data_IF_283506977167
#
_entry.id   IF_283506977167
#
_cell.length_a   1.000
_cell.length_b   1.000
_cell.length_c   1.000
_cell.angle_alpha   90.00
_cell.angle_beta   90.00
_cell.angle_gamma   90.00
#
_symmetry.space_group_name_H-M   'P 1'
#
loop_
_entity.id
_entity.type
_entity.pdbx_description
1 polymer ?
#
# COMPACT_ATOMS: atom_id res chain seq x y z
N UNK A 1 1.80 5.57 31.80
CA UNK A 1 0.69 4.67 32.13
C UNK A 1 1.20 3.66 33.51
N UNK A 2 0.60 3.34 34.35
CA UNK A 2 1.02 2.33 35.51
C UNK A 2 0.37 0.97 35.00
N UNK A 3 1.22 -0.23 34.96
CA UNK A 3 1.12 -1.69 35.03
C UNK A 3 1.61 -2.63 35.89
N UNK A 4 0.66 -3.66 36.00
CA UNK A 4 1.12 -4.63 37.40
C UNK A 4 2.43 -5.15 36.93
N UNK A 5 2.79 -5.34 35.97
CA UNK A 5 3.95 -6.71 35.83
C UNK A 5 4.71 -6.99 36.61
N UNK A 6 5.36 -8.18 36.48
CA UNK A 6 6.85 -8.01 37.04
C UNK A 6 7.76 -7.70 36.19
N UNK A 7 9.15 -8.30 36.82
CA UNK A 7 10.17 -7.35 36.17
C UNK A 7 10.57 -8.11 34.91
N UNK A 8 10.68 -9.34 34.87
CA UNK A 8 11.00 -10.68 34.35
C UNK A 8 9.56 -10.22 32.98
N UNK A 9 8.63 -10.30 33.14
CA UNK A 9 7.18 -9.94 32.18
C UNK A 9 7.65 -8.73 31.24
N UNK A 10 7.81 -7.63 32.33
CA UNK A 10 8.33 -6.89 31.67
C UNK A 10 9.31 -6.50 30.51
N UNK A 11 10.64 -7.05 30.86
CA UNK A 11 11.54 -7.43 30.45
C UNK A 11 11.06 -8.28 28.78
N UNK A 12 10.73 -9.50 29.08
CA UNK A 12 9.94 -10.46 27.94
C UNK A 12 9.06 -9.59 27.17
N UNK A 13 8.16 -8.73 27.41
CA UNK A 13 6.98 -7.90 26.63
C UNK A 13 7.67 -6.45 25.90
N UNK A 14 8.80 -6.29 27.02
CA UNK A 14 9.83 -4.84 26.34
C UNK A 14 10.61 -5.11 24.67
N UNK A 15 11.20 -6.75 25.00
CA UNK A 15 12.02 -7.36 24.39
C UNK A 15 10.88 -8.27 23.56
N UNK A 16 10.05 -8.23 23.09
CA UNK A 16 9.56 -9.11 22.12
C UNK A 16 8.43 -7.71 21.36
N UNK A 17 9.29 -7.06 20.88
CA UNK A 17 9.07 -6.15 19.55
C UNK A 17 8.98 -7.00 18.14
N UNK A 18 8.04 -7.45 17.76
CA UNK A 18 7.38 -7.58 16.47
C UNK A 18 7.05 -7.12 15.47
N UNK A 19 8.01 -6.51 14.45
CA UNK A 19 7.73 -5.41 13.64
C UNK A 19 6.38 -5.61 12.93
N UNK A 20 5.76 -5.09 12.68
CA UNK A 20 4.34 -5.14 11.91
C UNK A 20 4.02 -4.23 10.26
N UNK A 21 3.77 -4.95 9.31
CA UNK A 21 3.56 -4.22 8.20
C UNK A 21 1.99 -3.95 8.21
N UNK A 22 1.72 -2.56 8.18
CA UNK A 22 0.16 -1.75 8.32
C UNK A 22 0.00 -1.81 6.83
N UNK A 23 -1.10 -2.72 6.62
CA UNK A 23 -1.79 -2.49 5.75
C UNK A 23 -3.19 -1.70 5.24
N UNK A 24 -2.82 -0.87 4.82
CA UNK A 24 -3.95 0.02 4.49
C UNK A 24 -4.94 0.31 3.00
N UNK A 25 -5.86 -0.05 3.44
CA UNK A 25 -7.25 0.09 2.54
C UNK A 25 -7.97 1.36 2.19
N UNK A 26 -7.99 1.77 1.11
CA UNK A 26 -8.56 3.15 0.68
C UNK A 26 -9.73 2.29 -0.41
N UNK A 27 -10.89 2.47 -0.16
CA UNK A 27 -12.24 2.22 -0.32
C UNK A 27 -13.20 2.79 -0.53
N UNK A 28 -13.85 2.61 -1.41
CA UNK A 28 -15.30 3.56 -1.60
C UNK A 28 -16.13 2.89 -1.17
N UNK A 29 -16.28 1.36 -1.02
CA UNK A 29 -17.40 0.06 -0.94
C UNK A 29 -16.59 -1.00 -0.31
N UNK A 30 -17.84 -1.61 0.22
CA UNK A 30 -16.85 -2.81 0.40
C UNK A 30 -15.97 -3.45 0.30
N UNK A 31 -15.07 -4.28 0.60
CA UNK A 31 -14.25 -5.47 0.04
C UNK A 31 -14.87 -6.08 -0.85
N UNK A 32 -14.70 -6.66 -1.87
CA UNK A 32 -15.10 -7.49 -2.72
C UNK A 32 -13.99 -8.60 -2.89
N UNK A 33 -13.20 -8.74 -2.41
CA UNK A 33 -11.88 -9.61 -2.17
C UNK A 33 -11.34 -9.99 -1.02
N UNK A 34 -12.51 -9.49 -0.02
CA UNK A 34 -11.64 -9.89 1.30
C UNK A 34 -11.54 -10.70 1.56
N UNK A 35 -12.02 -12.15 1.30
CA UNK A 35 -12.09 -13.76 1.40
C UNK A 35 -10.21 -14.44 1.12
N UNK A 36 -9.53 -13.58 0.07
CA UNK A 36 -8.48 -13.40 -0.86
C UNK A 36 -7.60 -13.21 0.80
N UNK A 37 -7.85 -12.43 0.94
CA UNK A 37 -6.94 -11.38 2.00
C UNK A 37 -7.36 -11.48 3.84
N UNK A 38 -8.28 -12.48 3.76
CA UNK A 38 -8.22 -13.54 5.17
C UNK A 38 -7.51 -14.65 4.73
N UNK A 39 -7.56 -15.06 3.74
CA UNK A 39 -6.51 -16.28 3.54
C UNK A 39 -5.24 -15.99 3.70
N UNK A 40 -4.66 -14.68 3.15
CA UNK A 40 -3.48 -14.08 2.75
C UNK A 40 -2.95 -13.81 4.46
N UNK A 41 -3.82 -13.76 5.49
CA UNK A 41 -3.25 -12.79 6.94
C UNK A 41 -3.48 -14.24 7.30
N UNK A 42 -4.43 -14.97 7.92
CA UNK A 42 -4.73 -16.27 8.20
C UNK A 42 -3.09 -16.74 8.75
N UNK A 43 -2.75 -16.74 10.44
CA UNK A 43 -1.95 -17.57 10.52
C UNK A 43 -0.45 -16.77 10.90
N UNK A 44 -0.49 -15.16 10.88
CA UNK A 44 0.86 -14.01 10.49
C UNK A 44 0.42 -13.18 11.41
N UNK A 45 -1.02 -13.81 12.31
CA UNK A 45 -1.49 -12.46 13.43
C UNK A 45 -0.41 -11.83 14.44
N UNK A 46 -0.43 -10.82 14.56
CA UNK A 46 1.05 -9.91 15.27
C UNK A 46 1.90 -9.42 14.48
N UNK A 47 2.18 -9.90 12.93
CA UNK A 47 3.18 -9.11 12.25
C UNK A 47 2.31 -8.40 10.86
N UNK A 48 1.13 -7.84 11.35
CA UNK A 48 0.85 -6.84 10.28
C UNK A 48 -0.56 -6.39 11.37
N UNK A 49 -1.01 -4.98 10.96
CA UNK A 49 -2.13 -4.40 11.01
C UNK A 49 -2.81 -3.57 10.22
N UNK A 50 -4.17 -3.50 10.46
CA UNK A 50 -4.98 -3.16 8.98
C UNK A 50 -5.99 -2.16 9.51
N UNK A 51 -5.51 -1.08 8.19
CA UNK A 51 -6.49 -0.20 8.50
C UNK A 51 -7.36 0.56 7.52
N UNK A 52 -8.66 0.66 7.59
CA UNK A 52 -9.79 0.72 6.10
C UNK A 52 -10.06 2.20 6.22
N UNK A 53 -9.92 3.30 5.00
CA UNK A 53 -10.77 4.01 5.17
C UNK A 53 -11.72 4.05 3.81
N UNK A 54 -13.14 4.46 4.05
CA UNK A 54 -14.05 3.98 3.11
C UNK A 54 -15.08 5.23 3.54
N UNK A 55 -15.57 5.16 2.66
CA UNK A 55 -16.81 6.42 2.34
C UNK A 55 -18.12 6.21 3.29
N UNK A 56 -17.88 7.59 4.26
CA UNK A 56 -18.51 7.55 5.10
C UNK A 56 -19.94 6.73 5.66
N UNK A 57 -21.00 6.71 4.78
CA UNK A 57 -22.38 6.16 4.63
C UNK A 57 -22.24 4.89 4.37
N UNK A 58 -20.92 4.03 4.70
CA UNK A 58 -21.00 2.64 4.52
C UNK A 58 -20.54 2.17 5.99
N UNK A 59 -21.63 1.55 6.95
CA UNK A 59 -21.50 1.81 8.12
C UNK A 59 -20.36 0.36 8.74
N UNK A 60 -19.88 -0.24 7.60
CA UNK A 60 -19.03 -1.26 8.01
C UNK A 60 -19.55 -2.73 8.76
N UNK A 61 -20.76 -2.73 8.59
CA UNK A 61 -21.53 -3.69 9.11
C UNK A 61 -22.19 -5.23 8.77
N UNK A 62 -21.29 -5.31 7.41
CA UNK A 62 -21.58 -6.81 6.78
C UNK A 62 -19.81 -7.26 6.74
N UNK A 63 -18.96 -6.90 7.36
CA UNK A 63 -17.73 -7.10 7.58
C UNK A 63 -17.83 -8.65 8.77
N UNK A 64 -17.92 -9.71 8.30
CA UNK A 64 -17.46 -11.17 9.07
C UNK A 64 -16.86 -11.03 10.47
N UNK A 65 -17.18 -10.91 11.84
CA UNK A 65 -16.39 -11.08 13.09
C UNK A 65 -15.09 -11.84 12.74
N UNK A 66 -15.30 -13.14 12.16
CA UNK A 66 -14.08 -13.78 11.76
C UNK A 66 -12.72 -13.13 10.49
N UNK A 67 -13.22 -12.54 10.15
CA UNK A 67 -12.29 -11.50 9.10
C UNK A 67 -11.83 -10.72 9.84
N UNK A 68 -10.42 -10.69 8.98
CA UNK A 68 -9.23 -10.00 9.22
C UNK A 68 -9.41 -8.36 9.22
N UNK A 69 -10.34 -7.89 9.06
CA UNK A 69 -11.09 -6.72 8.42
C UNK A 69 -12.15 -5.97 9.44
N UNK A 70 -12.38 -6.91 10.32
CA UNK A 70 -13.55 -6.87 11.60
C UNK A 70 -13.00 -5.71 12.28
N UNK A 71 -13.61 -5.00 13.20
CA UNK A 71 -13.34 -3.36 13.41
C UNK A 71 -12.39 -2.92 12.80
N UNK A 72 -11.57 -2.89 11.73
CA UNK A 72 -10.38 -2.32 11.13
C UNK A 72 -10.89 -0.83 10.47
N UNK A 73 -11.76 -0.31 10.64
CA UNK A 73 -12.13 0.73 10.32
C UNK A 73 -12.02 1.88 10.86
N UNK A 74 -11.30 3.00 10.09
CA UNK A 74 -10.68 4.14 10.66
C UNK A 74 -11.77 5.38 10.30
N UNK A 75 -12.18 6.38 11.23
CA UNK A 75 -12.80 7.74 11.22
C UNK A 75 -12.48 8.25 9.96
N UNK A 76 -13.95 8.09 8.94
CA UNK A 76 -13.54 8.44 7.61
C UNK A 76 -13.91 9.68 6.92
N UNK A 77 -13.70 10.24 5.74
CA UNK A 77 -14.63 11.37 5.62
C UNK A 77 -14.40 10.99 3.69
N UNK A 78 -15.32 11.82 3.23
CA UNK A 78 -16.07 11.79 1.75
C UNK A 78 -14.43 11.83 0.67
N UNK A 79 -14.22 11.21 0.15
CA UNK A 79 -13.46 11.08 -1.24
C UNK A 79 -13.64 11.20 -2.40
N UNK A 80 -13.43 12.08 -3.49
CA UNK A 80 -13.81 12.37 -5.12
C UNK A 80 -12.69 11.79 -5.82
N UNK A 81 -12.72 11.49 -6.66
CA UNK A 81 -11.36 11.19 -7.50
C UNK A 81 -10.63 12.78 -8.19
N UNK A 82 -9.35 12.46 -8.03
CA UNK A 82 -8.75 13.13 -8.74
C UNK A 82 -8.85 14.81 -7.64
N UNK A 83 -9.06 14.45 -6.57
CA UNK A 83 -9.24 15.72 -5.69
C UNK A 83 -8.53 15.68 -4.28
N UNK A 84 -8.25 16.86 -4.15
CA UNK A 84 -7.03 16.30 -2.80
C UNK A 84 -7.91 15.87 -1.62
N UNK A 85 -9.19 15.77 -1.43
CA UNK A 85 -9.67 14.38 -0.29
C UNK A 85 -9.42 13.29 -0.61
N UNK A 86 -8.72 12.91 -1.51
CA UNK A 86 -7.73 12.09 -1.57
C UNK A 86 -6.43 11.53 -1.06
N UNK A 87 -5.74 12.61 -1.13
CA UNK A 87 -4.89 12.89 -0.38
C UNK A 87 -4.85 12.77 0.52
N UNK A 88 -6.11 13.81 1.66
CA UNK A 88 -6.29 13.66 2.70
C UNK A 88 -6.37 12.55 3.55
N UNK A 89 -7.24 11.34 2.75
CA UNK A 89 -7.61 10.04 3.02
C UNK A 89 -6.14 8.99 3.25
N UNK A 90 -5.15 9.36 1.88
CA UNK A 90 -4.02 8.60 2.60
C UNK A 90 -3.10 9.24 3.45
N UNK A 91 -3.82 10.82 4.13
CA UNK A 91 -2.37 11.11 5.07
C UNK A 91 -3.39 10.82 6.48
N UNK A 92 -4.79 10.26 6.58
CA UNK A 92 -5.37 9.62 7.51
C UNK A 92 -5.32 8.32 8.01
N UNK A 93 -4.75 7.40 7.08
CA UNK A 93 -5.05 6.01 6.95
C UNK A 93 -3.30 5.95 7.37
N UNK A 94 -2.13 7.04 6.71
CA UNK A 94 -1.01 6.91 7.19
C UNK A 94 -0.63 7.42 8.84
N UNK A 95 -2.01 8.45 9.61
CA UNK A 95 -1.35 8.96 10.40
C UNK A 95 -2.50 7.75 11.80
N UNK A 96 -3.27 7.31 11.32
CA UNK A 96 -3.92 5.93 12.08
C UNK A 96 -2.68 5.25 12.28
N UNK A 97 -2.22 4.46 11.24
CA UNK A 97 -1.10 3.42 11.13
C UNK A 97 -0.19 3.91 11.71
N UNK A 98 0.47 5.31 12.24
CA UNK A 98 1.72 5.60 12.86
C UNK A 98 1.61 5.62 14.56
N UNK A 99 0.14 5.28 14.68
CA UNK A 99 -0.03 5.59 16.22
C UNK A 99 0.32 4.01 17.06
N UNK A 100 0.57 3.12 16.09
CA UNK A 100 1.12 1.64 16.58
C UNK A 100 2.84 1.99 16.04
N UNK A 101 3.07 1.87 16.93
CA UNK A 101 5.10 1.76 17.27
C UNK A 101 5.67 0.49 16.55
N UNK A 102 4.97 -0.42 16.57
CA UNK A 102 5.24 -1.70 16.01
C UNK A 102 5.17 -1.90 14.36
N UNK A 103 4.28 -0.90 13.64
CA UNK A 103 4.57 -0.63 12.48
C UNK A 103 5.89 -0.12 11.76
N UNK A 104 6.42 -0.86 10.87
CA UNK A 104 7.60 -0.41 10.22
C UNK A 104 7.50 0.20 8.91
N UNK A 105 6.50 -0.80 8.22
CA UNK A 105 5.96 -0.80 6.97
C UNK A 105 4.60 -0.40 6.26
N UNK A 106 4.31 0.80 5.49
CA UNK A 106 3.12 1.53 5.31
C UNK A 106 2.88 1.19 4.06
N UNK A 107 1.85 0.55 3.72
CA UNK A 107 1.34 -0.14 2.39
C UNK A 107 0.17 0.17 2.17
N UNK A 108 -0.27 1.25 0.76
CA UNK A 108 -1.38 1.86 0.41
C UNK A 108 -2.28 0.57 -0.73
N UNK A 109 -3.26 0.48 -0.45
CA UNK A 109 -4.06 -0.24 -1.28
C UNK A 109 -5.44 0.11 -1.41
N UNK A 110 -6.01 -0.63 -2.40
CA UNK A 110 -7.68 -0.67 -2.92
C UNK A 110 -8.25 -2.02 -2.50
N UNK A 111 -9.23 -2.01 -2.66
CA UNK A 111 -10.53 -2.80 -2.83
C UNK A 111 -10.47 -3.69 -4.08
N UNK A 112 -9.85 -2.85 -4.89
CA UNK A 112 -9.17 -3.89 -6.63
C UNK A 112 -7.73 -4.61 -6.60
N UNK A 113 -7.14 -4.55 -5.56
CA UNK A 113 -5.75 -5.07 -5.43
C UNK A 113 -5.92 -6.09 -4.61
N UNK A 114 -5.02 -7.12 -5.15
CA UNK A 114 -4.59 -8.46 -4.94
C UNK A 114 -3.11 -8.66 -4.33
N UNK A 115 -2.64 -9.53 -3.37
CA UNK A 115 -1.16 -10.54 -3.32
C UNK A 115 -0.99 -11.33 -4.27
N UNK A 116 0.12 -11.11 -5.06
CA UNK A 116 0.64 -12.12 -5.61
C UNK A 116 1.96 -12.90 -5.31
N UNK A 117 2.44 -12.49 -4.05
CA UNK A 117 3.46 -13.59 -3.50
C UNK A 117 2.66 -13.73 -2.13
N UNK A 118 3.19 -14.91 -1.54
CA UNK A 118 2.49 -15.29 -0.27
C UNK A 118 3.39 -14.38 1.21
N UNK A 119 2.43 -14.48 2.37
CA UNK A 119 2.68 -13.39 3.59
C UNK A 119 3.77 -13.47 3.58
N UNK A 120 4.54 -14.24 3.33
CA UNK A 120 6.26 -14.34 4.53
C UNK A 120 7.01 -13.63 3.43
N UNK A 121 6.60 -14.13 1.91
CA UNK A 121 7.69 -13.28 1.13
C UNK A 121 7.08 -11.88 0.77
N UNK A 122 6.06 -11.32 1.41
CA UNK A 122 5.81 -10.00 0.91
C UNK A 122 6.24 -9.22 2.43
N UNK A 123 6.25 -9.86 3.76
CA UNK A 123 6.85 -9.83 4.79
C UNK A 123 8.42 -9.44 5.18
N UNK A 124 9.21 -10.49 4.57
CA UNK A 124 10.29 -10.56 4.53
C UNK A 124 11.36 -9.76 3.69
N UNK A 125 10.72 -9.34 2.07
CA UNK A 125 10.44 -8.30 1.21
C UNK A 125 10.77 -7.00 1.73
N UNK A 126 9.44 -6.59 2.51
CA UNK A 126 9.29 -5.36 3.18
C UNK A 126 10.08 -4.83 4.09
N UNK A 127 10.17 -5.69 5.24
CA UNK A 127 11.18 -5.78 6.54
C UNK A 127 12.69 -5.62 5.85
N UNK A 128 13.33 -6.34 5.17
CA UNK A 128 14.31 -6.05 4.63
C UNK A 128 14.99 -5.60 3.56
N UNK A 129 14.07 -4.47 3.38
CA UNK A 129 14.45 -3.45 2.30
C UNK A 129 15.07 -2.07 3.12
N UNK A 130 16.05 -1.60 2.83
CA UNK A 130 16.64 -0.26 2.81
C UNK A 130 16.07 0.75 2.38
N UNK A 131 14.81 0.60 1.51
CA UNK A 131 14.27 1.85 0.68
C UNK A 131 12.63 1.58 0.89
N UNK A 132 12.19 2.59 0.82
CA UNK A 132 10.33 2.89 0.12
C UNK A 132 10.32 2.52 -0.95
N UNK A 133 9.00 2.19 -1.25
CA UNK A 133 8.80 1.66 -2.98
C UNK A 133 7.49 3.42 -3.22
N UNK A 134 7.78 4.16 -3.67
CA UNK A 134 7.04 4.96 -4.23
C UNK A 134 7.36 5.58 -5.63
N UNK A 135 6.69 5.42 -6.92
CA UNK A 135 7.43 5.85 -7.72
C UNK A 135 7.35 6.95 -8.13
N UNK A 136 8.86 7.59 -8.68
CA UNK A 136 8.85 9.35 -8.95
C UNK A 136 9.07 9.10 -10.39
N UNK A 137 8.74 10.45 -10.93
CA UNK A 137 9.03 10.43 -12.29
C UNK A 137 8.58 11.84 -12.45
N UNK A 138 10.14 12.43 -13.43
CA UNK A 138 9.35 14.20 -14.23
C UNK A 138 8.92 14.22 -15.56
N UNK A 139 7.98 14.07 -16.12
CA UNK A 139 7.28 13.53 -17.16
C UNK A 139 7.13 15.44 -17.84
N UNK A 140 7.74 15.59 -18.62
CA UNK A 140 7.61 16.47 -19.44
C UNK A 140 6.02 17.01 -20.10
N UNK A 141 5.58 16.49 -20.25
CA UNK A 141 4.05 16.48 -21.05
C UNK A 141 3.24 16.94 -20.09
N UNK A 142 1.80 17.13 -20.95
CA UNK A 142 0.86 17.66 -20.15
C UNK A 142 0.26 17.29 -18.86
N UNK A 143 0.01 15.63 -19.23
CA UNK A 143 -0.11 14.81 -18.21
C UNK A 143 0.88 14.46 -16.95
N UNK A 144 2.23 15.36 -16.75
CA UNK A 144 2.99 15.32 -15.93
C UNK A 144 3.33 16.99 -15.30
N UNK A 145 4.49 17.79 -16.07
CA UNK A 145 4.33 19.37 -16.00
C UNK A 145 3.99 19.94 -15.92
N UNK A 146 2.65 19.92 -17.15
CA UNK A 146 1.37 20.68 -17.17
C UNK A 146 0.62 20.39 -16.10
N UNK A 147 0.46 19.69 -15.48
CA UNK A 147 -0.57 19.31 -14.15
C UNK A 147 0.17 20.65 -12.77
N UNK A 148 1.22 20.65 -13.16
CA UNK A 148 1.75 21.99 -12.16
C UNK A 148 1.26 23.17 -11.84
N UNK A 149 0.78 23.90 -10.85
CA UNK A 149 -0.01 24.48 -10.04
C UNK A 149 1.37 25.83 -10.02
N UNK A 150 1.46 27.50 -11.24
CA UNK A 150 2.21 28.04 -10.85
C UNK A 150 2.05 28.52 -9.46
N UNK A 151 0.88 28.30 -8.57
CA UNK A 151 0.96 28.89 -7.76
C UNK A 151 1.69 28.52 -5.70
N UNK A 152 1.95 27.37 -6.68
CA UNK A 152 3.19 26.57 -5.74
C UNK A 152 4.48 27.26 -5.72
N UNK A 153 4.84 27.89 -6.40
CA UNK A 153 6.50 28.86 -6.44
C UNK A 153 6.01 29.94 -5.42
N UNK A 154 7.12 30.72 -4.86
CA UNK A 154 8.36 29.71 -4.47
C UNK A 154 8.93 28.64 -3.81
N UNK A 155 7.75 28.05 -3.32
CA UNK A 155 7.64 27.12 -2.30
C UNK A 155 8.41 25.63 -3.01
N UNK A 156 7.21 25.29 -4.11
CA UNK A 156 8.08 23.87 -4.68
C UNK A 156 8.56 24.61 -6.10
N UNK A 157 9.75 24.49 -6.98
CA UNK A 157 10.02 24.65 -8.29
C UNK A 157 9.48 23.85 -9.21
N UNK A 158 9.27 24.03 -10.09
CA UNK A 158 8.98 23.37 -11.37
C UNK A 158 9.66 22.13 -11.41
N UNK A 159 11.20 22.57 -11.33
CA UNK A 159 12.04 21.46 -11.33
C UNK A 159 12.18 20.36 -10.50
N UNK A 160 11.41 20.61 -8.89
CA UNK A 160 11.34 19.83 -7.94
C UNK A 160 10.23 19.06 -8.12
N UNK A 161 8.88 19.81 -9.16
CA UNK A 161 7.28 18.55 -8.77
C UNK A 161 7.90 17.75 -9.92
N UNK A 162 7.42 16.20 -9.36
CA UNK A 162 7.42 14.97 -9.97
C UNK A 162 6.02 14.70 -9.61
N UNK A 163 5.55 13.16 -10.43
CA UNK A 163 4.72 12.93 -10.47
C UNK A 163 5.16 11.34 -9.92
N UNK A 164 4.18 10.83 -9.52
CA UNK A 164 4.29 8.96 -9.07
C UNK A 164 3.23 8.44 -9.10
N UNK A 165 3.57 6.83 -8.58
CA UNK A 165 1.75 6.07 -8.46
C UNK A 165 1.55 6.57 -6.89
N UNK A 166 -0.31 6.43 -7.10
CA UNK A 166 -0.64 6.59 -5.69
C UNK A 166 -0.48 5.54 -5.18
N UNK A 167 -0.25 4.40 -5.24
CA UNK A 167 -0.36 3.13 -4.74
C UNK A 167 1.34 3.31 -4.39
N UNK A 168 1.77 2.76 -3.19
CA UNK A 168 3.00 2.94 -2.67
C UNK A 168 3.09 2.22 -1.04
N UNK A 169 4.07 1.34 -1.08
CA UNK A 169 5.08 1.68 0.16
C UNK A 169 6.21 2.51 0.42
N UNK A 170 5.99 2.40 2.06
CA UNK A 170 7.11 4.08 3.17
C UNK A 170 7.47 3.24 3.96
N UNK A 171 8.63 2.98 4.42
CA UNK A 171 8.99 2.77 5.53
C UNK A 171 8.88 3.85 6.60
N UNK A 172 9.06 3.26 7.67
CA UNK A 172 8.15 4.34 9.28
C UNK A 172 9.11 6.02 9.15
N UNK A 173 10.59 5.75 9.30
CA UNK A 173 11.37 7.27 9.16
C UNK A 173 10.56 7.91 8.28
N UNK A 174 9.97 7.55 6.98
CA UNK A 174 9.51 8.22 5.78
C UNK A 174 8.17 9.02 5.94
N UNK A 175 7.52 8.05 6.46
CA UNK A 175 6.03 7.94 7.01
C UNK A 175 5.92 9.14 7.87
N UNK A 176 6.94 9.25 9.05
CA UNK A 176 6.58 10.19 9.80
C UNK A 176 6.91 11.83 9.93
N UNK A 177 8.24 11.58 8.60
CA UNK A 177 8.49 13.01 8.17
C UNK A 177 7.22 13.64 6.87
N UNK A 178 6.81 12.29 6.59
CA UNK A 178 5.95 12.93 5.40
C UNK A 178 4.09 13.69 5.81
N UNK A 179 3.93 13.15 7.43
CA UNK A 179 2.91 13.42 8.30
C UNK A 179 3.33 14.49 8.90
N UNK A 180 4.32 15.12 8.93
CA UNK A 180 5.21 16.03 9.44
C UNK A 180 5.11 17.18 9.22
N UNK A 181 5.87 17.08 7.82
CA UNK A 181 5.60 17.83 6.75
C UNK A 181 4.39 18.73 5.67
N UNK A 182 3.71 17.87 5.92
CA UNK A 182 2.36 17.73 5.64
C UNK A 182 1.75 19.38 4.87
N UNK A 183 1.94 20.38 6.55
CA UNK A 183 1.22 21.19 6.53
C UNK A 183 1.93 22.47 5.71
N UNK A 184 3.26 22.37 5.14
CA UNK A 184 4.02 22.84 4.06
C UNK A 184 4.09 22.69 2.75
N UNK A 185 3.73 21.33 2.61
CA UNK A 185 3.32 20.76 0.97
C UNK A 185 2.26 19.63 0.79
N UNK A 186 1.23 20.62 0.89
CA UNK A 186 -0.35 20.32 0.56
C UNK A 186 -0.11 19.53 -0.71
N UNK A 187 0.79 19.30 -1.91
CA UNK A 187 0.38 18.84 -3.02
C UNK A 187 1.31 18.13 -3.28
N UNK A 188 0.87 16.74 -3.59
CA UNK A 188 1.64 15.69 -3.79
C UNK A 188 3.01 14.96 -3.13
N UNK A 189 2.59 13.79 -2.12
CA UNK A 189 3.44 12.71 -1.89
C UNK A 189 4.81 12.42 -2.63
N UNK A 190 4.83 12.39 -3.72
CA UNK A 190 6.08 12.20 -4.89
C UNK A 190 6.89 13.41 -4.89
N UNK A 191 6.18 14.64 -4.92
CA UNK A 191 7.09 15.62 -5.27
C UNK A 191 7.53 16.52 -3.47
N UNK A 192 7.40 15.96 -2.54
CA UNK A 192 7.54 15.61 -1.40
C UNK A 192 8.93 14.95 -0.89
N UNK A 193 8.62 13.89 -1.19
CA UNK A 193 10.07 12.73 -1.29
C UNK A 193 10.70 12.79 -1.99
N UNK A 194 10.90 13.74 -3.41
CA UNK A 194 11.64 14.51 -4.20
C UNK A 194 12.51 14.99 -3.61
N UNK A 195 11.55 16.14 -2.90
CA UNK A 195 12.55 17.02 -2.34
C UNK A 195 13.41 16.89 -0.83
N UNK A 196 12.44 16.07 -0.21
CA UNK A 196 13.56 15.75 0.96
C UNK A 196 14.15 15.07 1.26
N UNK A 197 13.96 13.62 0.57
CA UNK A 197 14.32 12.36 0.92
C UNK A 197 14.35 11.09 -0.14
N UNK A 198 14.92 11.72 -1.32
CA UNK A 198 15.28 10.87 -2.70
C UNK A 198 15.89 9.86 -2.47
N UNK A 199 16.90 9.59 -1.61
CA UNK A 199 17.79 9.06 -1.16
C UNK A 199 17.30 7.85 -0.78
N UNK A 200 16.21 7.46 0.24
CA UNK A 200 15.88 6.71 1.10
C UNK A 200 14.67 5.91 0.28
N UNK A 201 14.14 6.23 -1.20
CA UNK A 201 13.09 5.53 -2.13
C UNK A 201 13.76 5.03 -3.01
N UNK A 202 13.33 3.92 -3.57
CA UNK A 202 13.80 3.38 -4.68
C UNK A 202 13.42 3.99 -5.92
N UNK A 203 12.37 4.57 -6.41
CA UNK A 203 11.90 5.46 -7.31
C UNK A 203 10.97 4.09 -8.00
N UNK A 204 11.09 3.09 -7.24
CA UNK A 204 9.82 2.30 -7.88
C UNK A 204 8.88 1.78 -7.35
N UNK A 205 7.52 1.14 -8.03
CA UNK A 205 6.01 0.61 -7.22
C UNK A 205 6.42 -0.60 -6.99
N UNK A 206 5.74 -1.58 -5.92
CA UNK A 206 5.40 -2.69 -5.65
C UNK A 206 4.22 -3.36 -6.01
N UNK A 207 3.51 -2.67 -6.58
CA UNK A 207 2.28 -2.42 -7.26
C UNK A 207 1.76 -3.06 -8.71
N UNK A 208 1.65 -3.94 -8.92
CA UNK A 208 1.53 -4.03 -10.61
C UNK A 208 0.36 -3.41 -10.80
N UNK A 209 0.55 -2.40 -12.16
CA UNK A 209 -0.97 -2.21 -12.79
C UNK A 209 -0.63 -2.34 -14.30
N UNK A 210 -1.45 -2.84 -15.06
CA UNK A 210 -1.42 -2.67 -16.33
C UNK A 210 -2.20 -1.34 -16.92
N UNK A 211 -0.84 -0.84 -18.21
CA UNK A 211 -1.76 0.61 -18.70
C UNK A 211 -1.27 0.42 -20.25
N UNK A 212 -1.29 -0.92 -20.22
CA UNK A 212 -0.92 -0.87 -22.02
C UNK A 212 -2.32 -0.71 -22.89
N UNK A 213 -3.18 -0.44 -22.28
CA UNK A 213 -4.50 -0.12 -23.12
C UNK A 213 -4.35 1.64 -23.47
N UNK A 214 -3.40 2.51 -22.89
CA UNK A 214 -3.42 3.69 -22.74
C UNK A 214 -4.60 4.64 -22.24
N UNK A 215 -5.72 4.10 -21.36
CA UNK A 215 -6.66 4.69 -21.16
C UNK A 215 -6.27 5.68 -19.80
N UNK A 216 -7.17 6.51 -19.01
CA UNK A 216 -7.22 7.23 -18.67
C UNK A 216 -7.28 6.30 -17.22
N UNK A 217 -7.67 4.68 -17.44
CA UNK A 217 -7.63 3.96 -15.44
C UNK A 217 -6.93 2.72 -16.63
N UNK A 218 -6.22 2.04 -15.34
CA UNK A 218 -5.27 0.55 -15.96
C UNK A 218 -6.74 -0.45 -16.36
N UNK A 219 -5.99 -0.74 -16.74
CA UNK A 219 -6.99 -1.98 -17.31
C UNK A 219 -7.43 -2.96 -16.54
N UNK A 220 -8.60 -3.86 -16.52
CA UNK A 220 -9.42 -4.28 -15.50
C UNK A 220 -9.15 -5.84 -15.70
N UNK A 221 -9.18 -6.52 -14.88
CA UNK A 221 -8.95 -8.14 -15.02
C UNK A 221 -10.22 -8.81 -14.55
N UNK A 222 -11.41 -9.53 -15.56
CA UNK A 222 -12.14 -10.41 -14.91
C UNK A 222 -11.76 -11.73 -14.73
N UNK A 223 -12.57 -12.67 -14.50
CA UNK A 223 -12.57 -13.59 -14.21
C UNK A 223 -11.85 -14.73 -15.38
N UNK A 224 -11.88 -14.22 -16.19
CA UNK A 224 -11.64 -14.77 -17.58
C UNK A 224 -10.10 -14.46 -17.82
N UNK A 225 -9.36 -13.61 -17.49
CA UNK A 225 -8.16 -13.17 -17.25
C UNK A 225 -6.89 -13.87 -16.31
N UNK A 226 -8.03 -14.64 -15.63
CA UNK A 226 -7.60 -15.21 -13.83
C UNK A 226 -6.31 -16.34 -14.15
N UNK A 227 -5.51 -16.39 -14.21
CA UNK A 227 -4.40 -17.84 -14.24
C UNK A 227 -3.27 -17.48 -13.60
N UNK A 228 -2.87 -19.12 -13.56
CA UNK A 228 -1.54 -19.20 -13.23
C UNK A 228 -0.18 -18.27 -14.14
N UNK A 229 -0.52 -18.29 -15.28
CA UNK A 229 0.36 -18.29 -16.22
C UNK A 229 0.43 -16.61 -16.13
N UNK A 230 -0.42 -15.87 -15.71
CA UNK A 230 -0.77 -14.43 -15.84
C UNK A 230 -0.32 -13.77 -14.41
N UNK A 231 -0.29 -14.68 -13.12
CA UNK A 231 0.26 -14.65 -11.89
C UNK A 231 1.86 -14.40 -12.13
N UNK A 232 2.48 -15.41 -12.73
CA UNK A 232 3.30 -15.87 -13.21
C UNK A 232 3.94 -14.47 -13.68
N UNK A 233 3.44 -14.31 -15.00
CA UNK A 233 4.17 -13.36 -15.50
C UNK A 233 4.04 -11.81 -14.62
N UNK A 234 2.89 -11.84 -13.66
CA UNK A 234 3.04 -10.20 -13.17
C UNK A 234 4.33 -10.75 -11.80
N UNK A 235 4.70 -11.48 -11.70
CA UNK A 235 5.64 -12.55 -10.57
C UNK A 235 6.98 -12.10 -10.95
N UNK A 236 7.58 -12.44 -11.74
CA UNK A 236 8.57 -13.29 -12.65
C UNK A 236 8.84 -12.68 -13.74
N UNK A 237 7.60 -11.95 -14.36
CA UNK A 237 8.31 -11.31 -15.74
C UNK A 237 9.01 -9.86 -16.27
N UNK A 238 9.74 -9.33 -14.77
CA UNK A 238 10.05 -8.24 -15.16
C UNK A 238 11.45 -8.28 -14.03
N UNK A 239 12.11 -7.80 -14.19
CA UNK A 239 14.25 -7.41 -13.56
C UNK A 239 13.84 -5.99 -12.33
N UNK A 240 14.22 -5.69 -12.03
CA UNK A 240 14.32 -4.91 -10.48
C UNK A 240 15.14 -4.81 -9.72
N UNK A 241 16.03 -3.67 -9.07
CA UNK A 241 16.84 -3.65 -8.11
C UNK A 241 16.23 -4.15 -6.39
N UNK A 242 16.69 -4.20 -6.22
CA UNK A 242 16.37 -4.23 -4.55
C UNK A 242 17.56 -4.91 -3.60
N UNK A 243 17.75 -3.93 -2.92
CA UNK A 243 18.73 -3.56 -1.73
C UNK A 243 20.21 -3.37 -3.35
N UNK A 244 20.18 -2.73 -4.22
CA UNK A 244 21.06 -3.00 -5.20
C UNK A 244 21.25 -3.89 -6.10
N UNK A 245 20.34 -5.13 -5.84
CA UNK A 245 20.88 -6.10 -6.56
C UNK A 245 20.38 -6.46 -7.46
N UNK A 246 19.86 -7.30 -8.63
CA UNK A 246 19.54 -7.61 -9.38
C UNK A 246 18.12 -8.64 -8.94
N UNK A 247 16.82 -8.57 -8.80
CA UNK A 247 15.73 -9.63 -8.73
C UNK A 247 14.70 -9.75 -9.64
N UNK A 248 14.27 -11.05 -9.83
CA UNK A 248 12.93 -10.77 -10.06
C UNK A 248 11.88 -10.41 -9.69
N UNK A 249 11.58 -10.50 -8.42
CA UNK A 249 10.63 -10.20 -7.84
C UNK A 249 10.12 -8.90 -7.85
N UNK A 250 9.63 -7.95 -8.50
CA UNK A 250 9.54 -6.53 -8.70
C UNK A 250 8.05 -6.20 -8.19
N UNK A 251 7.27 -7.07 -8.51
CA UNK A 251 5.82 -6.79 -7.65
C UNK A 251 5.35 -7.73 -7.00
N UNK A 252 4.78 -7.50 -5.52
CA UNK A 252 4.18 -8.01 -4.38
C UNK A 252 2.80 -8.24 -4.62
N UNK A 253 2.15 -6.59 -5.00
CA UNK A 253 0.94 -6.79 -5.07
C UNK A 253 0.32 -6.42 -7.03
N UNK A 254 -0.94 -6.47 -7.02
CA UNK A 254 -1.58 -6.09 -8.26
C UNK A 254 -2.51 -5.66 -8.26
N UNK A 255 -3.31 -4.73 -9.54
CA UNK A 255 -4.50 -4.46 -9.87
C UNK A 255 -4.59 -3.87 -11.25
N UNK A 256 -5.79 -4.07 -11.67
CA UNK A 256 -7.20 -3.63 -11.00
C UNK A 256 -8.14 -4.69 -11.35
N UNK A 257 -8.31 -5.55 -10.25
CA UNK A 257 -9.09 -6.91 -10.20
C UNK A 257 -10.81 -6.70 -9.59
N UNK A 258 -11.77 -7.03 -10.55
CA UNK A 258 -12.88 -7.06 -10.42
C UNK A 258 -13.57 -8.24 -9.91
N UNK A 259 -14.50 -7.68 -8.75
CA UNK A 259 -15.29 -9.16 -7.85
C UNK A 259 -15.32 -9.77 -8.58
N UNK A 260 -15.73 -10.16 -9.98
CA UNK A 260 -15.81 -11.33 -10.48
C UNK A 260 -14.72 -12.60 -10.32
N UNK A 261 -13.81 -11.53 -10.18
CA UNK A 261 -12.41 -12.81 -10.08
C UNK A 261 -12.36 -13.61 -8.81
N UNK A 262 -12.87 -13.36 -7.69
CA UNK A 262 -12.67 -14.04 -6.23
C UNK A 262 -12.77 -15.38 -6.55
N UNK A 263 -13.85 -15.83 -7.46
CA UNK A 263 -13.56 -17.41 -7.30
C UNK A 263 -13.01 -17.89 -7.90
N UNK A 264 -12.27 -17.44 -8.96
CA UNK A 264 -10.98 -17.42 -9.84
C UNK A 264 -9.51 -17.72 -8.90
N UNK A 265 -9.66 -16.64 -8.30
CA UNK A 265 -8.32 -16.13 -7.89
C UNK A 265 -7.95 -16.98 -6.55
N UNK A 266 -9.53 -17.40 -5.86
CA UNK A 266 -9.20 -18.28 -4.66
C UNK A 266 -8.93 -19.99 -5.08
N UNK A 267 -9.30 -20.19 -6.74
CA UNK A 267 -8.54 -21.36 -6.93
C UNK A 267 -6.85 -21.72 -7.54
N UNK A 268 -6.70 -20.58 -7.74
CA UNK A 268 -5.12 -20.25 -7.80
C UNK A 268 -4.24 -20.27 -6.95
N UNK A 269 -5.08 -19.37 -5.65
CA UNK A 269 -4.37 -18.86 -4.56
C UNK A 269 -2.85 -20.07 -4.00
N UNK A 270 -3.87 -21.31 -3.93
CA UNK A 270 -2.77 -22.53 -3.06
C UNK A 270 -1.22 -22.47 -3.92
N UNK A 271 -1.26 -22.54 -5.65
CA UNK A 271 -0.57 -22.37 -6.23
C UNK A 271 0.57 -21.12 -6.40
N UNK A 272 -0.36 -19.98 -6.29
CA UNK A 272 0.49 -18.51 -6.18
C UNK A 272 1.18 -18.64 -5.22
N UNK A 273 0.28 -18.42 -3.91
CA UNK A 273 0.53 -17.95 -2.84
C UNK A 273 0.71 -18.77 -1.31
N UNK A 274 0.57 -20.32 -2.09
CA UNK A 274 1.20 -21.25 -0.74
C UNK A 274 0.10 -21.14 -0.07
N UNK A 275 -1.29 -20.56 0.15
CA UNK A 275 -2.17 -21.34 0.93
C UNK A 275 -2.09 -22.59 1.16
N UNK A 276 -1.88 -23.40 2.24
CA UNK A 276 -2.05 -24.64 3.01
C UNK A 276 -4.03 -24.87 2.71
N UNK A 277 -4.10 -25.94 2.03
CA UNK A 277 -5.48 -26.78 2.24
C UNK A 277 -6.16 -26.74 3.66
#
# INVERSE_FOLDING_TARGET
>A
MMHNMSDDELLEKASKFVPKVAFMFLTRRPLPISYLWDKFFKGHEGMYSIYVHSYPSYSGSHVPQDSAFNGRRIPSQPVYWGTMSMIDAERRLLAHALLDSSNQRFLLLSDSCIPVCSFTIVYNYLMGSNYSFLSLYDDPRNIGRGRYNRRMWPVVAVKQWHKGSQWFEIHHNLAVKIVSYWKYYQHYLPTLVNILLSNVNSNRRITWIDWSRGEPHPRKYGWIDVNVELSNQIRFGAECKYNGNTTNICYLFARKFLPSTLGVLLKVASSVLGFDP
#
